data_IF_338400081784
#
_entry.id   IF_338400081784
#
_cell.length_a   1.000
_cell.length_b   1.000
_cell.length_c   1.000
_cell.angle_alpha   90.00
_cell.angle_beta   90.00
_cell.angle_gamma   90.00
#
_symmetry.space_group_name_H-M   'P 1'
#
loop_
_entity.id
_entity.type
_entity.pdbx_description
1 polymer ?
#
# COMPACT_ATOMS: atom_id res chain seq x y z
N UNK A 1 -6.55 14.51 -7.95
CA UNK A 1 -6.03 13.08 -7.62
C UNK A 1 -7.48 12.02 -8.30
N UNK A 2 -8.28 11.89 -8.30
CA UNK A 2 -9.30 11.10 -9.16
C UNK A 2 -9.45 10.87 -10.77
N UNK A 3 -8.54 12.16 -10.68
CA UNK A 3 -8.90 11.97 -12.34
C UNK A 3 -7.86 11.08 -12.81
N UNK A 4 -6.47 10.89 -12.35
CA UNK A 4 -5.30 10.18 -12.28
C UNK A 4 -5.47 8.46 -12.28
N UNK A 5 -6.46 8.55 -11.23
CA UNK A 5 -6.39 6.83 -11.13
C UNK A 5 -7.55 6.69 -12.15
N UNK A 6 -8.77 7.53 -12.64
CA UNK A 6 -9.73 7.38 -13.68
C UNK A 6 -9.06 7.27 -15.15
N UNK A 7 -7.59 7.58 -15.68
CA UNK A 7 -6.72 7.32 -16.94
C UNK A 7 -5.65 6.51 -16.16
N UNK A 8 -5.37 5.42 -15.17
CA UNK A 8 -4.58 4.33 -14.96
C UNK A 8 -5.89 2.82 -15.19
N UNK A 9 -7.18 3.38 -14.74
CA UNK A 9 -7.90 2.19 -14.47
C UNK A 9 -9.10 2.28 -15.90
N UNK A 10 -9.52 3.49 -16.51
CA UNK A 10 -10.31 3.83 -16.98
C UNK A 10 -10.16 3.18 -18.36
N UNK A 11 -10.81 2.29 -19.04
CA UNK A 11 -10.69 1.69 -20.31
C UNK A 11 -11.84 3.07 -21.19
N UNK A 12 -11.28 3.44 -21.99
CA UNK A 12 -11.51 4.51 -22.47
C UNK A 12 -12.50 4.29 -23.47
N UNK A 13 -13.78 3.99 -23.02
CA UNK A 13 -15.25 3.43 -24.17
C UNK A 13 -15.04 4.37 -24.80
N UNK A 14 -14.77 3.31 -26.46
CA UNK A 14 -15.13 3.91 -27.66
C UNK A 14 -16.57 4.71 -27.89
N UNK A 15 -16.04 6.04 -28.21
CA UNK A 15 -17.40 6.89 -28.45
C UNK A 15 -18.14 6.97 -29.58
N UNK A 16 -17.41 5.88 -30.59
CA UNK A 16 -17.91 5.97 -32.06
C UNK A 16 -19.45 5.14 -32.12
N UNK A 17 -20.11 6.27 -32.98
CA UNK A 17 -21.30 4.94 -33.15
C UNK A 17 -20.90 3.65 -33.58
N UNK A 18 -22.05 3.05 -33.74
CA UNK A 18 -22.38 1.48 -34.08
C UNK A 18 -21.48 1.56 -35.65
N UNK A 19 -20.98 0.53 -35.99
CA UNK A 19 -20.38 1.11 -37.52
C UNK A 19 -20.96 0.24 -37.96
N UNK A 20 -21.51 1.18 -39.41
CA UNK A 20 -23.01 0.77 -40.20
C UNK A 20 -21.70 0.49 -41.55
N UNK A 21 -22.32 -0.97 -42.08
CA UNK A 21 -21.52 -1.27 -43.00
C UNK A 21 -22.19 -1.11 -44.42
N UNK A 22 -23.40 -0.23 -44.46
CA UNK A 22 -23.88 -0.05 -45.36
C UNK A 22 -23.33 1.72 -46.10
N UNK A 23 -22.83 2.09 -44.91
CA UNK A 23 -22.22 3.02 -45.57
C UNK A 23 -20.79 3.37 -45.54
N UNK A 24 -20.18 2.17 -45.39
CA UNK A 24 -19.20 2.50 -45.19
C UNK A 24 -17.83 2.39 -47.14
N UNK A 25 -17.40 3.69 -47.25
CA UNK A 25 -16.90 4.12 -48.67
C UNK A 25 -15.59 2.28 -49.19
N UNK A 26 -15.26 1.78 -47.88
CA UNK A 26 -14.32 0.77 -48.46
C UNK A 26 -14.90 -0.91 -47.93
N UNK A 27 -15.71 -1.24 -49.31
CA UNK A 27 -16.07 -2.31 -49.44
C UNK A 27 -15.31 -3.26 -49.10
N UNK A 28 -16.05 -4.48 -48.29
CA UNK A 28 -14.79 -5.58 -48.17
C UNK A 28 -14.77 -6.75 -48.99
N UNK A 29 -13.46 -6.54 -50.11
CA UNK A 29 -13.43 -7.32 -51.26
C UNK A 29 -13.93 -9.40 -51.44
N UNK A 30 -13.57 -9.25 -49.84
CA UNK A 30 -13.82 -10.67 -49.35
C UNK A 30 -14.61 -11.19 -47.93
N UNK A 31 -15.35 -11.83 -47.70
CA UNK A 31 -16.31 -11.98 -46.80
C UNK A 31 -15.75 -12.73 -45.98
N UNK A 32 -15.40 -11.90 -44.35
CA UNK A 32 -14.65 -13.20 -43.73
C UNK A 32 -16.36 -13.43 -42.48
N UNK A 33 -15.75 -14.14 -41.66
CA UNK A 33 -15.09 -15.93 -41.82
C UNK A 33 -15.39 -16.38 -43.04
N UNK A 34 -14.16 -17.23 -43.97
CA UNK A 34 -14.41 -18.15 -44.24
C UNK A 34 -14.81 -19.39 -44.40
N UNK A 35 -15.41 -19.99 -45.05
CA UNK A 35 -16.33 -21.30 -45.23
C UNK A 35 -14.93 -22.31 -44.80
N UNK A 36 -15.03 -22.46 -43.22
CA UNK A 36 -14.26 -23.43 -43.25
C UNK A 36 -14.49 -25.01 -43.79
N UNK A 37 -15.87 -25.41 -43.91
CA UNK A 37 -15.69 -26.14 -44.82
C UNK A 37 -15.34 -26.41 -46.35
N UNK A 38 -15.28 -25.44 -46.52
CA UNK A 38 -14.64 -25.50 -48.16
C UNK A 38 -13.42 -25.26 -48.41
N UNK A 39 -12.29 -25.66 -47.68
CA UNK A 39 -11.13 -25.12 -47.23
C UNK A 39 -10.07 -26.16 -47.30
N UNK A 40 -9.29 -26.97 -47.96
CA UNK A 40 -8.42 -27.37 -47.95
C UNK A 40 -7.99 -28.18 -46.70
N UNK A 41 -7.24 -29.31 -45.63
CA UNK A 41 -6.89 -29.25 -44.99
C UNK A 41 -5.89 -28.75 -44.20
N UNK A 42 -4.58 -28.79 -45.23
CA UNK A 42 -3.98 -28.02 -44.66
C UNK A 42 -3.89 -26.77 -44.41
N UNK A 43 -4.97 -25.63 -45.06
CA UNK A 43 -5.32 -24.51 -44.90
C UNK A 43 -6.16 -24.54 -43.64
N UNK A 44 -6.91 -25.40 -43.51
CA UNK A 44 -7.75 -25.16 -41.83
C UNK A 44 -6.40 -25.95 -40.85
N UNK A 45 -5.45 -26.13 -40.85
CA UNK A 45 -4.94 -26.29 -39.89
C UNK A 45 -4.08 -24.94 -40.05
N UNK A 46 -3.69 -24.58 -40.87
CA UNK A 46 -2.68 -23.12 -40.47
C UNK A 46 -4.13 -21.96 -40.13
N UNK A 47 -5.27 -21.96 -40.38
CA UNK A 47 -5.91 -21.15 -39.74
C UNK A 47 -6.03 -21.79 -37.80
N UNK A 48 -6.28 -22.63 -37.55
CA UNK A 48 -6.35 -23.61 -36.60
C UNK A 48 -5.17 -23.12 -35.72
N UNK A 49 -4.26 -23.40 -35.96
CA UNK A 49 -2.79 -23.03 -35.47
C UNK A 49 -2.70 -21.37 -35.25
N UNK A 50 -3.32 -20.36 -36.20
CA UNK A 50 -3.34 -18.74 -36.12
C UNK A 50 -4.24 -18.83 -35.06
N UNK A 51 -5.41 -19.69 -35.23
CA UNK A 51 -6.64 -19.07 -34.23
C UNK A 51 -6.06 -19.23 -32.74
N UNK A 52 -5.25 -20.28 -32.18
CA UNK A 52 -4.86 -20.93 -30.77
C UNK A 52 -3.94 -20.18 -30.53
N UNK A 53 -3.09 -19.40 -31.42
CA UNK A 53 -1.72 -18.43 -31.13
C UNK A 53 -2.45 -17.12 -30.71
N UNK A 54 -3.70 -16.66 -31.26
CA UNK A 54 -3.88 -15.56 -30.81
C UNK A 54 -5.48 -15.65 -29.56
N UNK A 55 -5.85 -16.76 -29.07
CA UNK A 55 -6.34 -17.15 -27.93
C UNK A 55 -5.87 -16.78 -27.13
N UNK A 56 -4.02 -17.80 -26.83
CA UNK A 56 -3.41 -17.49 -26.01
C UNK A 56 -2.70 -16.15 -25.78
N UNK A 57 -2.41 -15.25 -26.79
CA UNK A 57 -2.14 -14.08 -26.83
C UNK A 57 -3.48 -13.30 -26.00
N UNK A 58 -4.90 -13.31 -26.17
CA UNK A 58 -6.02 -12.67 -25.86
C UNK A 58 -6.35 -13.28 -24.40
N UNK A 59 -5.54 -14.74 -24.42
CA UNK A 59 -5.86 -14.77 -22.67
C UNK A 59 -4.69 -14.39 -21.86
N UNK A 60 -3.47 -13.81 -22.18
CA UNK A 60 -2.64 -13.37 -21.65
C UNK A 60 -3.03 -12.18 -20.89
N UNK A 61 -2.86 -11.38 -19.50
CA UNK A 61 -3.81 -10.28 -19.19
C UNK A 61 -2.63 -9.52 -18.56
N UNK A 62 -2.04 -8.86 -18.92
CA UNK A 62 -0.61 -8.29 -18.36
C UNK A 62 -1.03 -7.50 -17.15
N UNK A 63 -2.33 -6.55 -17.49
CA UNK A 63 -2.77 -5.56 -16.42
C UNK A 63 -3.10 -6.68 -14.75
N UNK A 64 -4.23 -7.06 -15.20
CA UNK A 64 -4.38 -8.55 -13.95
C UNK A 64 -2.88 -8.73 -13.32
N UNK A 65 -1.92 -9.31 -14.11
CA UNK A 65 -0.62 -10.13 -13.71
C UNK A 65 0.05 -9.13 -13.26
N UNK A 66 0.65 -7.92 -13.63
CA UNK A 66 0.76 -6.71 -12.63
C UNK A 66 -0.15 -7.02 -11.72
N UNK A 67 -1.59 -6.64 -11.10
CA UNK A 67 -1.68 -6.24 -9.88
C UNK A 67 -2.28 -7.42 -9.46
N UNK A 68 -1.76 -9.02 -9.02
CA UNK A 68 -1.50 -9.86 -8.32
C UNK A 68 -0.46 -9.85 -7.91
N UNK A 69 0.95 -9.60 -8.28
CA UNK A 69 2.51 -9.37 -8.48
C UNK A 69 2.60 -8.21 -7.28
N UNK A 70 1.78 -7.53 -7.49
CA UNK A 70 1.42 -5.99 -6.39
C UNK A 70 0.88 -6.44 -5.21
N UNK A 71 -0.19 -7.24 -4.95
CA UNK A 71 -0.80 -7.80 -3.99
C UNK A 71 0.24 -8.54 -3.23
N UNK A 72 0.55 -9.71 -4.66
CA UNK A 72 1.81 -10.63 -3.44
C UNK A 72 2.60 -9.95 -2.70
N UNK A 73 3.24 -9.07 -3.16
CA UNK A 73 4.44 -8.19 -2.77
C UNK A 73 4.03 -7.06 -1.57
N UNK A 74 2.86 -6.97 -1.04
CA UNK A 74 2.09 -6.17 -0.49
C UNK A 74 2.14 -6.95 0.75
N UNK A 75 1.47 -7.86 0.37
CA UNK A 75 1.16 -9.06 1.86
C UNK A 75 2.56 -9.62 2.12
N UNK A 76 3.42 -9.78 1.26
CA UNK A 76 4.78 -10.25 2.00
C UNK A 76 5.10 -9.23 2.98
N UNK A 77 5.39 -8.22 2.20
CA UNK A 77 5.91 -7.06 2.83
C UNK A 77 5.03 -6.61 4.40
N UNK A 78 3.94 -6.40 4.09
CA UNK A 78 2.48 -6.37 5.22
C UNK A 78 3.25 -7.50 6.67
N UNK A 79 3.35 -8.90 6.29
CA UNK A 79 3.36 -10.04 7.26
C UNK A 79 4.61 -10.28 7.78
N UNK A 80 5.86 -9.66 7.06
CA UNK A 80 7.45 -9.14 7.32
C UNK A 80 7.08 -7.73 8.65
N UNK A 81 6.63 -6.96 8.05
CA UNK A 81 6.44 -5.92 8.61
C UNK A 81 6.12 -6.25 10.15
N UNK A 82 5.12 -6.66 10.01
CA UNK A 82 3.87 -7.23 10.90
C UNK A 82 4.80 -8.13 12.24
N UNK A 83 5.35 -9.29 11.31
CA UNK A 83 6.20 -10.00 12.15
C UNK A 83 7.50 -9.69 12.95
N UNK A 84 8.08 -8.70 11.89
CA UNK A 84 8.88 -7.63 12.73
C UNK A 84 9.10 -7.11 13.86
N UNK A 85 7.85 -6.46 13.55
CA UNK A 85 7.48 -4.86 14.33
C UNK A 85 6.28 -5.41 15.63
N UNK A 86 5.47 -6.29 15.48
CA UNK A 86 4.30 -6.16 16.10
C UNK A 86 3.64 -7.55 16.56
N UNK A 87 4.39 -8.50 16.47
CA UNK A 87 4.54 -9.84 16.54
C UNK A 87 5.43 -10.43 17.94
N UNK A 88 4.09 -10.68 18.81
CA UNK A 88 4.58 -11.07 20.29
C UNK A 88 5.37 -12.74 20.16
N UNK A 89 6.47 -13.01 19.77
CA UNK A 89 7.37 -14.20 19.47
C UNK A 89 7.07 -14.52 21.49
N UNK A 90 7.23 -14.28 22.54
CA UNK A 90 7.19 -14.76 23.84
C UNK A 90 6.46 -15.92 24.19
N UNK A 91 5.13 -15.69 23.16
CA UNK A 91 4.11 -16.32 23.60
C UNK A 91 3.66 -17.37 22.62
N UNK A 92 4.54 -17.56 21.92
CA UNK A 92 4.57 -18.92 20.55
C UNK A 92 5.19 -19.48 20.90
N UNK A 93 4.09 -20.82 20.91
CA UNK A 93 4.82 -22.50 20.81
C UNK A 93 5.95 -22.45 20.21
N UNK A 94 6.44 -22.46 19.38
CA UNK A 94 7.41 -22.64 18.26
C UNK A 94 8.52 -22.05 17.93
N UNK A 95 8.54 -20.82 19.09
CA UNK A 95 9.94 -19.94 19.62
C UNK A 95 11.07 -20.93 20.10
N UNK A 96 12.27 -21.59 19.58
CA UNK A 96 13.07 -22.12 20.10
C UNK A 96 13.76 -21.76 21.62
N UNK A 97 13.65 -20.41 21.37
CA UNK A 97 13.93 -19.72 23.09
C UNK A 97 12.78 -18.77 23.95
N UNK A 98 11.98 -19.55 24.65
CA UNK A 98 10.97 -20.11 24.84
C UNK A 98 10.88 -17.83 26.06
N UNK A 99 10.13 -17.62 26.06
CA UNK A 99 10.14 -15.67 26.34
C UNK A 99 11.32 -14.75 26.42
N UNK A 100 11.95 -15.35 25.50
CA UNK A 100 12.90 -14.17 24.51
C UNK A 100 11.90 -13.65 23.58
N UNK A 101 11.79 -12.34 23.29
CA UNK A 101 11.49 -11.45 21.85
C UNK A 101 12.36 -11.23 21.40
N UNK A 102 12.60 -11.81 19.98
CA UNK A 102 13.44 -11.00 18.93
C UNK A 102 12.87 -9.97 18.28
N UNK A 103 13.98 -9.05 17.41
CA UNK A 103 13.87 -7.57 17.13
C UNK A 103 13.84 -6.59 18.25
N UNK A 104 13.66 -6.76 19.40
CA UNK A 104 13.55 -6.18 20.87
C UNK A 104 13.95 -4.62 20.14
N UNK A 105 15.52 -4.70 20.21
CA UNK A 105 16.38 -3.46 20.16
C UNK A 105 16.03 -3.57 19.20
N UNK A 106 15.65 -3.84 17.91
CA UNK A 106 15.14 -3.25 16.60
C UNK A 106 14.15 -2.05 16.28
N UNK A 107 12.96 -2.97 17.02
CA UNK A 107 11.65 -1.98 17.73
C UNK A 107 11.76 -0.90 18.57
N UNK A 108 12.78 -1.47 19.47
CA UNK A 108 13.02 -0.10 20.81
C UNK A 108 14.04 1.21 19.63
N UNK A 109 14.81 1.06 18.84
CA UNK A 109 15.69 1.84 18.09
C UNK A 109 14.83 2.42 16.93
N UNK A 110 13.67 1.62 16.39
CA UNK A 110 12.41 2.34 15.58
C UNK A 110 11.87 3.17 15.57
N UNK A 111 10.99 2.78 16.98
CA UNK A 111 10.35 3.40 17.78
C UNK A 111 10.51 4.91 18.37
N UNK A 112 12.23 5.03 19.02
CA UNK A 112 12.76 6.14 19.37
C UNK A 112 13.36 6.60 18.27
N UNK A 113 13.74 6.46 17.34
CA UNK A 113 13.89 7.39 15.82
C UNK A 113 12.80 8.03 15.79
N UNK A 114 11.03 6.96 15.46
CA UNK A 114 10.04 7.74 14.97
C UNK A 114 9.41 8.64 15.97
N UNK A 115 9.52 8.31 17.39
CA UNK A 115 9.24 9.11 18.50
C UNK A 115 10.02 10.41 18.29
N UNK A 116 11.36 10.50 17.97
CA UNK A 116 11.81 11.37 18.22
C UNK A 116 11.69 12.52 17.01
N UNK A 117 11.67 11.89 15.43
CA UNK A 117 10.70 12.32 14.64
C UNK A 117 9.60 13.75 14.58
N UNK A 118 8.64 12.48 15.30
CA UNK A 118 7.11 13.16 15.60
C UNK A 118 7.50 14.48 16.84
N UNK A 119 7.90 13.87 17.76
CA UNK A 119 8.27 15.24 19.02
C UNK A 119 8.73 16.45 18.35
N UNK A 120 9.84 16.73 17.99
CA UNK A 120 10.13 17.74 17.14
C UNK A 120 9.07 18.72 16.39
N UNK A 121 7.88 17.54 16.12
CA UNK A 121 7.35 18.90 15.40
C UNK A 121 5.68 18.99 16.57
N UNK A 122 5.92 18.71 17.67
CA UNK A 122 5.28 18.90 18.84
C UNK A 122 5.38 20.15 19.55
N UNK A 123 7.09 20.61 19.70
CA UNK A 123 7.62 21.34 20.12
C UNK A 123 8.01 22.75 19.11
N UNK A 124 7.87 22.12 17.40
CA UNK A 124 7.28 23.65 17.11
C UNK A 124 6.03 24.14 17.11
N UNK A 125 5.30 23.61 17.41
CA UNK A 125 3.64 23.56 17.98
C UNK A 125 3.40 23.99 19.53
N UNK A 126 4.24 24.10 20.13
CA UNK A 126 4.56 24.53 21.52
C UNK A 126 4.94 25.85 21.49
N UNK A 127 4.73 26.75 20.23
CA UNK A 127 5.46 27.71 20.58
C UNK A 127 4.78 28.74 22.00
N UNK A 128 5.74 29.00 22.90
CA UNK A 128 5.52 29.93 23.61
C UNK A 128 3.92 30.50 23.87
N UNK A 129 2.92 29.63 24.71
CA UNK A 129 1.49 29.45 24.88
C UNK A 129 1.89 29.76 26.79
N UNK A 130 1.80 30.94 27.06
CA UNK A 130 1.22 31.53 28.65
C UNK A 130 1.28 30.36 29.91
N UNK A 131 1.68 29.83 30.29
CA UNK A 131 1.19 29.53 31.46
C UNK A 131 2.69 28.30 32.69
N UNK A 132 3.59 28.59 31.96
CA UNK A 132 4.66 27.62 32.92
C UNK A 132 4.69 28.18 34.56
N UNK A 133 3.77 28.74 35.71
CA UNK A 133 3.71 28.72 36.72
C UNK A 133 4.95 28.30 37.51
N UNK A 134 6.14 28.73 37.76
CA UNK A 134 7.14 28.76 38.84
C UNK A 134 6.39 27.85 39.80
N UNK A 135 7.17 26.43 40.19
CA UNK A 135 6.46 26.25 41.04
C UNK A 135 8.10 26.53 42.43
N UNK A 136 7.69 27.74 42.78
CA UNK A 136 8.58 27.79 43.76
C UNK A 136 7.50 27.22 45.39
N UNK A 137 8.54 26.48 45.96
CA UNK A 137 8.17 26.18 47.32
C UNK A 137 7.88 27.18 48.19
N UNK A 138 6.79 27.59 48.33
CA UNK A 138 6.81 28.80 49.58
C UNK A 138 7.94 28.02 50.66
N UNK A 139 8.70 29.00 50.79
CA UNK A 139 9.65 28.63 52.12
C UNK A 139 8.73 29.23 53.96
N UNK A 140 8.60 28.89 54.21
CA UNK A 140 7.77 28.61 55.82
C UNK A 140 8.34 29.68 56.67
N UNK A 141 8.36 31.09 56.27
CA UNK A 141 9.29 31.90 57.39
C UNK A 141 7.54 32.45 58.37
N UNK A 142 8.18 31.33 59.41
CA UNK A 142 7.30 31.11 60.60
C UNK A 142 7.76 30.14 61.85
N UNK A 143 8.90 30.78 62.13
CA UNK A 143 9.51 30.08 63.27
C UNK A 143 11.04 30.52 63.38
N UNK A 144 10.71 32.00 63.84
CA UNK A 144 12.21 32.98 64.67
C UNK A 144 11.34 34.04 65.33
N UNK A 145 10.91 34.21 66.65
CA UNK A 145 10.45 35.39 67.25
C UNK A 145 10.23 34.80 68.77
N UNK A 146 10.53 34.56 69.47
CA UNK A 146 10.19 33.85 71.04
C UNK A 146 11.07 32.82 71.67
N UNK A 147 12.59 33.54 71.81
CA UNK A 147 13.07 32.81 73.24
C UNK A 147 14.02 34.06 73.69
N UNK A 148 14.46 34.27 74.60
CA UNK A 148 15.55 35.33 75.09
C UNK A 148 14.49 36.59 75.70
N UNK A 149 14.30 37.10 76.62
CA UNK A 149 15.35 36.50 78.39
C UNK A 149 14.00 36.66 79.27
N UNK A 150 14.35 36.27 80.42
CA UNK A 150 14.32 36.44 81.94
C UNK A 150 15.34 37.39 82.14
N UNK A 151 14.73 38.31 83.15
CA UNK A 151 15.85 39.00 84.30
C UNK A 151 15.11 40.41 83.78
#
# INVERSE_FOLDING_TARGET
>A
MLRLFNRLLGRHQNTLPPFDFTRNKYHVKKKWPPNFRALTDKQQFRFERKFKRRIKAKSIKPTWNKWTKIVQWSLISFLVVYGVLFHDFRKDPMNPRPGEQPFDGLRKRMWGMLGNFYTHTEDAFKGEGRGSRRKEPLTDTREKSGHQREE
#
